data_IF_368255619036
#
_entry.id   IF_368255619036
#
_cell.length_a   1.000
_cell.length_b   1.000
_cell.length_c   1.000
_cell.angle_alpha   90.00
_cell.angle_beta   90.00
_cell.angle_gamma   90.00
#
_symmetry.space_group_name_H-M   'P 1'
#
loop_
_entity.id
_entity.type
_entity.pdbx_description
1 polymer ?
#
# COMPACT_ATOMS: atom_id res chain seq x y z
N UNK A 1 12.93 27.46 -1.26
CA UNK A 1 11.19 27.83 -0.79
C UNK A 1 10.63 26.59 -1.29
N UNK A 2 10.67 26.86 -2.62
CA UNK A 2 9.43 25.33 -3.15
C UNK A 2 9.09 24.01 -2.41
N UNK A 3 10.65 23.41 -2.75
CA UNK A 3 10.65 21.91 -2.44
C UNK A 3 10.99 21.88 -0.71
N UNK A 4 11.46 22.76 0.02
CA UNK A 4 11.54 22.88 0.99
C UNK A 4 9.85 22.27 1.67
N UNK A 5 9.15 23.44 1.45
CA UNK A 5 7.77 23.64 2.17
C UNK A 5 7.52 21.61 1.99
N UNK A 6 7.45 21.17 0.62
CA UNK A 6 7.32 19.64 0.91
C UNK A 6 7.87 18.47 1.35
N UNK A 7 9.58 19.10 1.70
CA UNK A 7 10.62 17.86 2.43
C UNK A 7 9.94 18.46 3.90
N UNK A 8 9.35 19.28 4.18
CA UNK A 8 9.20 19.48 5.67
C UNK A 8 7.97 18.97 5.89
N UNK A 9 6.91 18.54 5.18
CA UNK A 9 5.79 17.85 5.37
C UNK A 9 5.83 16.49 5.34
N UNK A 10 6.84 15.85 4.03
CA UNK A 10 7.51 14.70 3.79
C UNK A 10 7.79 14.07 5.15
N UNK A 11 8.86 15.27 5.83
CA UNK A 11 9.48 14.60 7.43
C UNK A 11 8.46 14.73 8.34
N UNK A 12 7.56 15.93 8.46
CA UNK A 12 6.37 15.52 9.79
C UNK A 12 5.50 14.30 9.52
N UNK A 13 5.25 13.68 8.30
CA UNK A 13 4.69 12.73 8.34
C UNK A 13 5.43 11.47 8.28
N UNK A 14 6.89 10.94 8.01
CA UNK A 14 7.30 9.87 8.31
C UNK A 14 7.88 10.03 9.60
N UNK A 15 7.92 11.28 10.48
CA UNK A 15 8.29 10.89 11.95
C UNK A 15 7.12 10.70 12.88
N UNK A 16 5.64 10.07 12.17
CA UNK A 16 4.49 9.58 12.80
C UNK A 16 4.69 7.82 12.36
N UNK A 17 4.92 7.00 13.31
CA UNK A 17 4.95 5.90 13.46
C UNK A 17 3.53 5.16 13.13
N UNK A 18 3.48 5.41 11.71
CA UNK A 18 1.56 4.86 11.56
C UNK A 18 1.72 3.80 11.02
N UNK A 19 2.36 2.86 11.69
CA UNK A 19 2.15 1.37 11.30
C UNK A 19 0.63 0.81 10.96
N UNK A 20 -0.15 -0.07 9.96
CA UNK A 20 -1.22 -0.38 9.45
C UNK A 20 -1.62 -1.08 10.72
N UNK A 21 -2.86 -0.41 10.86
CA UNK A 21 -3.77 0.11 9.99
C UNK A 21 -3.77 1.68 10.75
N UNK A 22 -2.88 2.09 12.08
CA UNK A 22 -3.06 3.24 12.64
C UNK A 22 -2.41 4.47 11.88
N UNK A 23 -3.11 5.78 11.87
CA UNK A 23 -2.80 6.79 11.02
C UNK A 23 -1.82 7.80 11.72
N UNK A 24 -1.52 7.49 13.22
CA UNK A 24 -0.74 8.08 14.09
C UNK A 24 -0.84 10.07 13.35
N UNK A 25 -2.39 10.63 13.74
CA UNK A 25 -2.49 11.80 13.34
C UNK A 25 -1.93 12.08 12.00
N UNK A 26 -1.82 11.46 10.81
CA UNK A 26 -1.19 11.93 9.46
C UNK A 26 -2.54 12.63 8.80
N UNK A 27 -3.72 12.01 9.07
CA UNK A 27 -4.47 12.55 8.02
C UNK A 27 -5.19 13.75 8.81
N UNK A 28 -4.69 13.67 10.18
CA UNK A 28 -5.51 15.37 10.48
C UNK A 28 -4.44 16.11 10.43
N UNK A 29 -2.96 16.11 10.50
CA UNK A 29 -1.96 17.26 9.89
C UNK A 29 -2.48 17.59 8.68
N UNK A 30 -2.60 16.36 7.21
CA UNK A 30 -3.20 16.92 6.17
C UNK A 30 -4.75 17.78 5.94
N UNK A 31 -5.52 17.26 6.86
CA UNK A 31 -7.00 17.91 6.89
C UNK A 31 -6.38 18.98 7.52
N UNK A 32 -5.63 19.97 8.21
CA UNK A 32 -5.35 21.15 9.01
C UNK A 32 -4.66 22.54 7.51
N UNK A 33 -3.90 21.71 7.23
CA UNK A 33 -3.55 22.06 6.02
C UNK A 33 -4.40 22.10 4.82
N UNK A 34 -5.43 21.51 4.56
CA UNK A 34 -5.97 22.00 3.36
C UNK A 34 -7.94 22.61 3.72
N UNK A 35 -7.73 22.79 5.16
CA UNK A 35 -8.67 23.61 5.81
C UNK A 35 -9.00 24.63 5.35
N UNK A 36 -7.65 25.44 5.52
CA UNK A 36 -7.79 27.14 5.12
C UNK A 36 -7.90 26.83 3.58
N UNK A 37 -7.84 26.33 3.25
CA UNK A 37 -7.88 26.55 1.63
C UNK A 37 -9.35 26.31 0.75
N UNK A 38 -10.16 26.12 1.67
CA UNK A 38 -11.74 25.75 1.73
C UNK A 38 -12.29 24.44 1.00
N UNK A 39 -11.40 23.49 1.49
CA UNK A 39 -11.76 22.10 0.85
C UNK A 39 -12.85 21.52 2.42
N UNK A 40 -13.82 21.06 1.85
CA UNK A 40 -14.61 20.09 2.76
C UNK A 40 -13.96 18.78 3.17
N UNK A 41 -14.02 18.60 4.48
CA UNK A 41 -13.14 17.47 5.40
C UNK A 41 -14.39 16.24 5.79
N UNK A 42 -14.62 15.23 4.89
CA UNK A 42 -15.26 14.24 5.74
C UNK A 42 -14.51 13.09 6.14
N UNK A 43 -14.86 12.64 7.41
CA UNK A 43 -14.34 11.39 8.00
C UNK A 43 -15.18 10.42 8.00
N UNK A 44 -14.49 8.99 7.24
CA UNK A 44 -15.46 8.05 6.77
C UNK A 44 -14.43 6.44 7.34
N UNK A 45 -13.95 6.49 8.90
CA UNK A 45 -13.58 6.19 9.70
C UNK A 45 -14.48 3.79 10.11
N UNK A 46 -13.47 3.19 10.33
CA UNK A 46 -14.38 2.12 10.49
C UNK A 46 -13.44 0.66 10.30
N UNK A 47 -13.83 0.20 11.44
CA UNK A 47 -13.07 -1.16 11.91
C UNK A 47 -11.48 -1.00 12.63
N UNK A 48 -11.59 0.20 12.68
CA UNK A 48 -10.32 0.81 13.10
C UNK A 48 -9.08 1.53 12.03
N UNK A 49 -9.78 1.27 11.08
CA UNK A 49 -9.36 2.02 9.83
C UNK A 49 -10.17 3.68 9.67
N UNK A 50 -9.00 4.55 9.73
CA UNK A 50 -8.71 6.03 9.44
C UNK A 50 -9.02 6.53 7.90
N UNK A 51 -10.00 7.06 7.28
CA UNK A 51 -9.76 7.52 5.76
C UNK A 51 -10.58 9.24 5.58
N UNK A 52 -9.91 9.90 5.00
CA UNK A 52 -10.09 10.86 4.53
C UNK A 52 -10.79 11.30 2.84
N UNK A 53 -11.87 11.28 2.93
CA UNK A 53 -12.40 12.40 1.90
C UNK A 53 -12.29 13.94 2.15
N UNK A 54 -11.33 14.88 1.15
CA UNK A 54 -11.10 16.25 1.29
C UNK A 54 -11.74 16.63 -0.26
N UNK A 55 -12.71 17.66 -0.02
CA UNK A 55 -12.90 18.26 -1.53
C UNK A 55 -13.04 19.40 -1.43
N UNK A 56 -12.81 20.30 -2.42
CA UNK A 56 -12.89 21.68 -3.19
C UNK A 56 -13.66 21.67 -4.28
N UNK A 57 -14.28 22.62 -4.29
CA UNK A 57 -15.42 23.03 -5.09
C UNK A 57 -16.23 21.79 -5.50
N UNK A 58 -17.37 21.83 -6.20
CA UNK A 58 -18.87 20.93 -6.15
C UNK A 58 -18.91 20.92 -7.76
N UNK A 59 -18.30 21.26 -8.83
CA UNK A 59 -18.55 20.98 -10.20
C UNK A 59 -17.84 19.70 -10.87
N UNK A 60 -17.85 18.77 -12.27
CA UNK A 60 -16.60 18.35 -12.53
C UNK A 60 -15.70 19.25 -12.98
N UNK A 61 -14.88 18.95 -14.11
CA UNK A 61 -14.16 17.81 -13.67
C UNK A 61 -13.62 17.59 -12.10
N UNK A 62 -13.58 16.67 -11.74
CA UNK A 62 -13.64 16.25 -10.25
C UNK A 62 -11.38 15.63 -10.57
N UNK A 63 -11.05 16.03 -10.16
CA UNK A 63 -9.35 15.17 -10.05
C UNK A 63 -9.25 14.63 -8.85
N UNK A 64 -8.90 13.65 -8.41
CA UNK A 64 -8.53 13.46 -7.23
C UNK A 64 -7.40 12.66 -6.95
N UNK A 65 -6.68 13.23 -6.31
CA UNK A 65 -5.37 12.56 -5.68
C UNK A 65 -5.51 11.49 -4.61
N UNK A 66 -5.23 10.12 -4.59
CA UNK A 66 -5.54 8.98 -3.75
C UNK A 66 -3.92 8.33 -3.00
N UNK A 67 -4.20 7.93 -1.94
CA UNK A 67 -3.20 7.25 -1.40
C UNK A 67 -3.05 7.10 -0.09
N UNK A 68 -2.07 6.48 0.90
CA UNK A 68 -2.03 6.06 2.22
C UNK A 68 -0.87 6.76 2.91
N UNK A 69 -1.55 6.95 4.28
CA UNK A 69 -0.57 6.79 5.40
C UNK A 69 -0.21 5.91 6.32
N UNK A 70 -0.24 5.03 6.20
CA UNK A 70 0.10 3.89 6.58
C UNK A 70 1.39 3.54 6.33
N UNK A 71 2.18 2.57 6.78
CA UNK A 71 3.23 1.98 6.38
C UNK A 71 3.56 0.86 6.94
N UNK A 72 4.44 -0.32 6.17
CA UNK A 72 4.37 -1.56 6.63
C UNK A 72 5.82 -1.36 7.87
N UNK A 73 5.57 -2.62 9.00
CA UNK A 73 6.81 -2.70 9.98
C UNK A 73 7.90 -2.31 9.45
N UNK A 74 8.82 -1.58 10.52
CA UNK A 74 9.81 -1.21 9.86
C UNK A 74 11.31 -2.38 9.92
N UNK A 75 10.65 -3.45 10.72
CA UNK A 75 11.59 -4.45 10.95
C UNK A 75 12.54 -4.47 12.20
N UNK A 76 13.53 -4.52 13.08
CA UNK A 76 14.56 -4.60 13.58
C UNK A 76 15.12 -3.05 13.14
N UNK A 77 15.07 -2.17 14.52
CA UNK A 77 15.38 -0.78 14.42
C UNK A 77 16.86 -0.51 14.07
N UNK A 78 17.74 -2.05 14.87
CA UNK A 78 19.33 -2.29 14.44
C UNK A 78 19.58 -2.53 13.42
N UNK A 79 18.67 -2.92 12.29
CA UNK A 79 18.87 -3.38 10.99
C UNK A 79 18.86 -1.81 9.82
N UNK A 80 18.92 -0.81 10.96
CA UNK A 80 19.03 0.61 10.03
C UNK A 80 19.85 0.94 10.24
N UNK A 81 20.12 1.99 9.32
CA UNK A 81 21.65 2.75 9.58
C UNK A 81 21.06 4.04 10.15
N UNK A 82 19.81 4.49 9.82
CA UNK A 82 19.30 5.58 10.42
C UNK A 82 17.76 5.40 10.96
N UNK A 83 17.39 5.73 12.29
CA UNK A 83 15.61 5.31 12.83
C UNK A 83 14.45 5.31 11.67
N UNK A 84 13.86 4.48 11.81
CA UNK A 84 12.83 4.33 10.50
C UNK A 84 11.82 5.75 10.97
N UNK A 85 11.61 5.69 12.07
CA UNK A 85 10.44 7.23 12.24
C UNK A 85 11.77 8.17 12.62
N UNK A 86 12.81 8.30 12.48
CA UNK A 86 13.58 10.28 12.56
C UNK A 86 13.90 10.14 11.00
N UNK A 87 12.95 10.60 10.08
CA UNK A 87 13.48 11.43 8.60
C UNK A 87 14.87 12.09 9.02
N UNK A 88 15.62 11.27 7.95
CA UNK A 88 17.23 11.44 8.10
C UNK A 88 17.82 12.31 6.91
N UNK A 89 18.05 13.06 6.46
CA UNK A 89 18.94 13.41 5.07
C UNK A 89 20.16 13.25 5.16
N UNK A 90 20.66 12.46 4.55
CA UNK A 90 21.96 12.10 4.05
C UNK A 90 22.45 11.96 2.32
N UNK A 91 23.33 12.50 1.81
CA UNK A 91 23.88 12.37 1.04
C UNK A 91 22.91 12.88 -0.32
N UNK A 92 22.19 13.26 -0.27
CA UNK A 92 20.87 14.34 -0.86
C UNK A 92 19.55 13.73 -1.01
N UNK A 93 19.47 12.60 -0.17
CA UNK A 93 17.99 11.38 0.31
C UNK A 93 17.69 11.56 1.15
N UNK A 94 16.54 11.56 1.13
CA UNK A 94 15.77 11.65 2.91
C UNK A 94 15.24 10.03 2.70
N UNK A 95 15.99 9.53 4.09
CA UNK A 95 15.72 8.08 4.63
C UNK A 95 14.46 8.34 5.68
N UNK A 96 14.49 7.10 5.57
CA UNK A 96 12.89 7.09 6.67
C UNK A 96 11.35 5.90 6.31
N UNK A 97 10.73 4.81 7.14
CA UNK A 97 10.04 4.63 6.54
C UNK A 97 8.90 5.11 6.34
N UNK A 98 8.05 4.89 4.74
CA UNK A 98 7.14 5.80 4.14
C UNK A 98 7.90 6.90 3.01
N UNK A 99 9.36 7.20 3.15
CA UNK A 99 9.58 8.19 2.44
C UNK A 99 9.51 8.07 0.64
N UNK A 100 9.50 6.92 0.42
CA UNK A 100 9.46 6.86 -0.75
C UNK A 100 7.73 5.95 -1.06
N UNK A 101 7.42 5.46 -0.13
CA UNK A 101 5.84 4.52 0.00
C UNK A 101 5.13 5.05 0.98
N UNK A 102 3.93 6.07 0.85
CA UNK A 102 4.33 6.90 0.12
C UNK A 102 3.79 8.74 0.46
N UNK A 103 4.72 8.79 1.81
CA UNK A 103 4.47 9.84 2.48
C UNK A 103 4.75 11.35 1.73
N UNK A 104 6.15 11.20 1.02
CA UNK A 104 6.81 12.29 -0.26
C UNK A 104 5.87 12.54 -0.85
N UNK A 105 4.61 11.59 -1.40
CA UNK A 105 3.93 11.82 -2.66
C UNK A 105 2.55 12.26 -2.04
N UNK A 106 2.34 12.52 -0.47
CA UNK A 106 1.13 13.12 -0.02
C UNK A 106 1.66 14.01 0.46
N UNK A 107 3.00 14.80 0.55
CA UNK A 107 3.34 15.85 0.77
C UNK A 107 3.58 16.58 -0.44
N UNK A 108 3.99 16.12 -1.43
CA UNK A 108 3.72 16.87 -2.98
C UNK A 108 2.45 16.87 -3.31
N UNK A 109 1.75 16.07 -3.42
CA UNK A 109 0.21 16.38 -3.22
C UNK A 109 -0.30 17.71 -2.73
N UNK A 110 -0.09 17.58 -1.59
CA UNK A 110 -0.83 18.60 -0.67
C UNK A 110 -0.01 19.99 -0.74
N UNK A 111 1.43 19.81 -1.05
CA UNK A 111 1.69 21.71 -1.51
C UNK A 111 1.23 22.05 -2.64
N UNK A 112 1.53 20.97 -4.04
CA UNK A 112 0.87 21.29 -5.15
C UNK A 112 -0.39 22.26 -4.93
N UNK A 113 -1.07 21.21 -4.08
CA UNK A 113 -2.76 22.24 -4.40
C UNK A 113 -2.97 23.34 -3.67
N UNK A 114 -2.47 23.60 -2.25
CA UNK A 114 -1.48 25.03 -1.76
C UNK A 114 -1.35 25.79 -2.93
N UNK A 115 -0.11 25.54 -3.52
CA UNK A 115 0.70 26.54 -4.65
C UNK A 115 -0.70 26.94 -5.93
N UNK A 116 -1.10 25.58 -5.94
CA UNK A 116 -2.48 25.85 -7.39
C UNK A 116 -3.49 26.58 -6.96
N UNK A 117 -3.83 26.30 -5.58
CA UNK A 117 -5.16 27.00 -5.48
C UNK A 117 -4.91 28.60 -4.81
N UNK A 118 -3.49 28.87 -4.54
CA UNK A 118 -2.77 30.25 -4.26
C UNK A 118 -3.21 31.00 -5.77
N UNK A 119 -2.74 30.22 -6.13
CA UNK A 119 -3.09 30.92 -8.09
C UNK A 119 -3.51 30.97 -8.65
N UNK A 120 -4.53 30.00 -8.50
CA UNK A 120 -5.83 29.80 -9.05
C UNK A 120 -7.14 29.72 -8.26
N UNK A 121 -7.57 30.64 -7.66
CA UNK A 121 -8.55 30.70 -6.57
C UNK A 121 -9.71 30.52 -7.12
N UNK A 122 -10.21 30.38 -8.14
CA UNK A 122 -11.01 30.42 -8.65
C UNK A 122 -11.30 29.62 -9.49
N UNK A 123 -10.38 28.63 -9.29
CA UNK A 123 -10.40 27.23 -11.07
C UNK A 123 -11.56 26.63 -11.16
N UNK A 124 -11.95 26.12 -12.13
CA UNK A 124 -13.09 25.66 -12.26
C UNK A 124 -13.05 23.81 -12.20
N UNK A 125 -14.04 23.28 -12.04
CA UNK A 125 -14.13 21.79 -11.19
C UNK A 125 -13.65 21.35 -10.22
N UNK A 126 -13.65 20.85 -9.57
CA UNK A 126 -13.05 19.91 -7.60
C UNK A 126 -11.63 19.63 -7.90
N UNK A 127 -10.73 19.65 -7.04
CA UNK A 127 -9.78 19.17 -6.54
C UNK A 127 -10.62 18.23 -5.21
N UNK A 128 -9.71 16.90 -4.99
CA UNK A 128 -9.93 16.01 -4.23
C UNK A 128 -8.92 15.22 -3.68
N UNK A 129 -9.05 15.05 -2.29
CA UNK A 129 -8.13 13.72 -1.64
C UNK A 129 -8.78 12.87 -1.24
N UNK A 130 -8.40 11.22 -1.37
CA UNK A 130 -8.97 10.78 -0.77
C UNK A 130 -7.46 9.46 -0.05
N UNK A 131 -7.78 9.19 1.09
CA UNK A 131 -6.68 9.14 1.69
C UNK A 131 -7.14 8.09 2.58
N UNK A 132 -6.37 6.75 2.86
CA UNK A 132 -6.61 5.82 3.99
C UNK A 132 -5.79 5.80 4.90
N UNK A 133 -5.40 4.91 5.95
CA UNK A 133 -4.56 4.16 7.11
C UNK A 133 -3.99 2.82 6.97
N UNK A 134 -5.42 2.29 5.75
CA UNK A 134 -5.12 0.88 5.51
C UNK A 134 -5.00 0.33 3.89
N UNK A 135 -4.37 0.48 3.28
CA UNK A 135 -3.60 0.14 2.21
C UNK A 135 -3.01 -0.86 2.06
N UNK A 136 -1.91 -1.16 2.98
CA UNK A 136 -0.94 -2.13 3.03
C UNK A 136 -1.17 -3.33 3.91
N UNK A 137 -2.56 -3.33 4.23
CA UNK A 137 -3.61 -4.38 5.52
C UNK A 137 -3.96 -5.38 4.80
N UNK A 138 -5.08 -5.43 5.36
CA UNK A 138 -5.96 -6.04 4.73
C UNK A 138 -7.29 -5.66 3.69
N UNK A 139 -7.01 -4.22 4.25
CA UNK A 139 -7.73 -3.19 3.15
C UNK A 139 -9.37 -3.08 3.48
N UNK A 140 -9.91 -3.38 4.10
CA UNK A 140 -11.62 -3.90 3.90
C UNK A 140 -12.58 -2.77 4.55
N UNK A 141 -11.68 -2.08 5.30
CA UNK A 141 -12.21 -1.03 5.73
C UNK A 141 -11.24 0.45 5.67
N UNK A 142 -10.38 0.44 4.29
CA UNK A 142 -9.81 1.59 3.96
C UNK A 142 -10.81 2.30 2.98
N UNK A 143 -9.64 2.58 1.82
CA UNK A 143 -10.33 3.04 0.35
C UNK A 143 -11.25 2.86 0.12
N UNK A 144 -11.69 1.02 -0.29
CA UNK A 144 -13.29 0.40 -0.78
C UNK A 144 -14.10 1.04 -0.30
N UNK A 145 -14.06 1.17 1.65
CA UNK A 145 -15.33 1.63 1.61
C UNK A 145 -15.73 3.52 1.56
N UNK A 146 -14.41 3.77 1.28
CA UNK A 146 -14.97 5.45 0.60
C UNK A 146 -15.58 4.95 -0.63
N UNK A 147 -14.95 4.36 -1.41
CA UNK A 147 -15.73 4.53 -2.45
C UNK A 147 -16.61 4.01 -2.51
N UNK A 148 -17.55 3.10 -1.36
CA UNK A 148 -18.90 2.61 -1.81
C UNK A 148 -19.19 3.93 -1.18
N UNK A 149 -19.15 4.34 -0.20
CA UNK A 149 -19.83 5.48 0.67
C UNK A 149 -20.38 6.77 -1.11
N UNK A 150 -19.18 6.98 -1.47
CA UNK A 150 -19.26 8.19 -2.68
C UNK A 150 -19.91 7.73 -3.73
N UNK A 151 -20.13 6.25 -4.19
CA UNK A 151 -20.62 5.40 -5.21
C UNK A 151 -22.44 5.51 -4.96
N UNK A 152 -22.51 5.10 -3.57
CA UNK A 152 -24.21 5.83 -2.70
C UNK A 152 -24.52 6.68 -2.90
N UNK A 153 -24.00 7.46 -2.84
CA UNK A 153 -24.57 9.07 -3.19
C UNK A 153 -24.44 9.35 -4.39
N UNK A 154 -23.69 8.98 -5.15
CA UNK A 154 -23.73 9.34 -7.01
C UNK A 154 -22.61 10.54 -7.35
N UNK A 155 -21.51 10.31 -6.14
CA UNK A 155 -20.52 10.96 -6.22
C UNK A 155 -19.30 10.38 -7.42
N UNK A 156 -19.11 11.01 -8.45
CA UNK A 156 -18.42 10.60 -9.52
C UNK A 156 -16.75 11.71 -9.79
N UNK A 157 -15.71 10.79 -10.07
CA UNK A 157 -14.27 10.98 -9.96
C UNK A 157 -14.50 11.13 -11.73
N UNK A 158 -13.86 12.19 -11.84
CA UNK A 158 -13.28 12.05 -13.28
C UNK A 158 -11.69 11.60 -13.78
N UNK A 159 -10.90 12.06 -12.48
CA UNK A 159 -9.35 11.80 -12.71
C UNK A 159 -9.19 11.36 -11.50
N UNK A 160 -7.78 10.90 -11.72
CA UNK A 160 -7.65 10.04 -10.31
C UNK A 160 -6.15 9.47 -10.25
N UNK A 161 -5.07 10.12 -9.30
CA UNK A 161 -3.76 9.96 -9.44
C UNK A 161 -3.45 9.73 -8.29
N UNK A 162 -2.88 8.06 -8.13
CA UNK A 162 -2.21 7.52 -7.01
C UNK A 162 -0.99 7.44 -6.89
N UNK A 163 -0.51 8.17 -5.48
CA UNK A 163 0.81 8.67 -5.14
C UNK A 163 1.72 7.44 -5.09
N UNK A 164 1.72 6.61 -5.36
CA UNK A 164 2.49 5.28 -5.26
C UNK A 164 3.79 5.33 -5.99
N UNK A 165 5.01 5.08 -5.15
CA UNK A 165 6.04 5.25 -6.22
C UNK A 165 6.14 4.41 -7.18
N UNK A 166 5.83 4.75 -8.41
CA UNK A 166 6.49 4.04 -10.16
C UNK A 166 7.33 4.19 -10.55
N UNK A 167 8.16 5.29 -10.56
CA UNK A 167 9.71 5.30 -11.39
C UNK A 167 10.38 4.25 -11.17
N UNK A 168 11.29 4.17 -11.93
CA UNK A 168 12.36 2.43 -11.95
C UNK A 168 13.99 3.57 -11.63
N UNK A 169 13.92 4.11 -12.22
CA UNK A 169 15.37 5.10 -12.48
C UNK A 169 15.46 6.25 -11.97
N UNK A 170 14.51 6.92 -12.63
CA UNK A 170 14.62 8.80 -12.77
C UNK A 170 13.27 9.02 -12.65
N UNK A 171 12.98 9.88 -11.64
CA UNK A 171 11.25 10.47 -11.70
C UNK A 171 10.70 10.89 -12.55
N UNK A 172 9.49 10.09 -13.01
CA UNK A 172 8.95 10.49 -14.18
C UNK A 172 9.17 9.59 -15.17
N UNK A 173 9.81 8.43 -15.19
CA UNK A 173 10.42 7.69 -15.85
C UNK A 173 9.07 6.61 -16.69
N UNK A 174 8.21 6.28 -15.38
CA UNK A 174 6.94 5.39 -15.60
C UNK A 174 6.15 5.76 -14.91
N UNK A 175 4.88 5.54 -15.23
CA UNK A 175 3.50 6.11 -14.51
C UNK A 175 2.74 4.50 -14.82
N UNK A 176 1.74 4.15 -13.56
CA UNK A 176 0.88 2.95 -13.98
C UNK A 176 -0.56 3.37 -13.90
N UNK A 177 -1.27 2.77 -15.61
CA UNK A 177 -1.70 3.01 -16.45
C UNK A 177 -2.97 1.33 -15.94
N UNK A 178 -3.19 0.95 -15.28
CA UNK A 178 -3.26 -0.34 -14.53
C UNK A 178 -2.06 -1.05 -13.86
N UNK A 179 -3.17 -2.08 -13.00
CA UNK A 179 -2.47 -3.13 -11.65
C UNK A 179 -2.81 -4.24 -12.34
N UNK A 180 -2.05 -5.69 -11.97
CA UNK A 180 -2.41 -7.10 -12.16
C UNK A 180 -3.20 -7.19 -11.00
N UNK A 181 -4.65 -8.12 -10.68
CA UNK A 181 -4.84 -9.11 -9.85
C UNK A 181 -3.95 -9.69 -8.82
N UNK A 182 -4.33 -9.77 -7.46
CA UNK A 182 -4.12 -10.36 -6.66
C UNK A 182 -4.44 -11.63 -5.78
N UNK A 183 -4.22 -13.00 -6.04
CA UNK A 183 -4.94 -13.89 -5.71
C UNK A 183 -4.17 -14.66 -4.89
N UNK A 184 -4.54 -14.71 -3.72
CA UNK A 184 -3.67 -15.79 -3.02
C UNK A 184 -4.42 -16.93 -2.26
N UNK A 185 -3.74 -17.61 -2.02
CA UNK A 185 -4.45 -19.23 -1.45
C UNK A 185 -3.71 -19.98 -0.53
N UNK A 186 -3.97 -20.31 0.56
CA UNK A 186 -3.65 -20.94 1.93
C UNK A 186 -4.06 -22.91 1.64
N UNK A 187 -2.92 -23.19 1.04
CA UNK A 187 -2.74 -24.84 1.01
C UNK A 187 -2.02 -25.36 2.24
N UNK A 188 -3.00 -26.36 2.92
CA UNK A 188 -2.84 -27.45 3.66
C UNK A 188 -2.67 -28.67 2.94
N UNK A 189 -1.61 -29.66 2.59
CA UNK A 189 -1.66 -30.71 2.67
C UNK A 189 -1.63 -31.63 3.56
N UNK A 190 -2.47 -32.70 3.58
CA UNK A 190 -2.65 -33.85 4.56
C UNK A 190 -1.55 -35.38 4.31
N UNK A 191 -0.96 -35.61 5.59
CA UNK A 191 -0.25 -36.86 5.36
C UNK A 191 -0.68 -37.62 6.26
N UNK A 192 0.23 -38.29 6.98
CA UNK A 192 0.34 -39.18 8.19
C UNK A 192 1.44 -39.18 8.80
N UNK A 193 1.92 -38.87 10.16
CA UNK A 193 2.73 -38.65 11.31
C UNK A 193 3.40 -40.14 11.29
N UNK A 194 4.75 -39.94 11.49
CA UNK A 194 5.18 -41.51 11.87
C UNK A 194 6.65 -41.21 12.08
N UNK A 195 7.39 -42.45 12.37
CA UNK A 195 8.97 -42.87 12.34
C UNK A 195 9.36 -42.80 11.48
N UNK A 196 10.40 -42.25 10.89
CA UNK A 196 11.05 -42.10 9.55
C UNK A 196 11.94 -42.93 9.07
N UNK A 197 12.16 -44.27 10.20
CA UNK A 197 11.92 -45.59 10.36
C UNK A 197 11.02 -46.48 9.69
N UNK A 198 10.44 -46.44 10.07
CA UNK A 198 8.87 -47.11 9.56
C UNK A 198 8.31 -46.40 8.49
N UNK A 199 9.05 -45.97 6.91
CA UNK A 199 7.57 -45.05 6.21
C UNK A 199 6.48 -45.37 5.64
N UNK A 200 6.44 -47.04 5.60
CA UNK A 200 5.33 -47.73 5.36
C UNK A 200 3.87 -47.35 6.69
N UNK A 201 4.57 -46.89 7.60
CA UNK A 201 3.20 -46.82 8.28
C UNK A 201 2.59 -45.48 8.51
N UNK A 202 3.78 -44.35 7.64
CA UNK A 202 3.31 -42.75 7.36
C UNK A 202 2.60 -42.91 5.89
N UNK A 203 2.24 -41.34 6.08
CA UNK A 203 2.31 -40.96 4.44
C UNK A 203 3.08 -39.64 4.50
N UNK A 204 3.79 -39.27 3.81
CA UNK A 204 5.24 -37.83 4.10
C UNK A 204 3.89 -37.10 3.27
N UNK A 205 3.37 -35.89 3.32
CA UNK A 205 2.85 -34.56 2.59
C UNK A 205 3.76 -33.60 1.89
N UNK A 206 4.88 -34.02 2.17
CA UNK A 206 5.95 -33.25 1.19
C UNK A 206 6.15 -34.31 -0.08
N UNK A 207 6.71 -35.01 0.12
CA UNK A 207 6.71 -36.36 -0.71
C UNK A 207 5.46 -36.06 -1.72
N UNK A 208 4.14 -36.04 -1.67
CA UNK A 208 3.06 -36.19 -2.16
C UNK A 208 2.74 -34.62 -3.03
N UNK A 209 3.22 -33.58 -2.13
CA UNK A 209 2.95 -32.27 -2.83
C UNK A 209 4.11 -32.21 -3.65
N UNK A 210 5.63 -32.58 -3.73
CA UNK A 210 6.54 -32.32 -4.59
C UNK A 210 5.86 -31.99 -5.84
N UNK A 211 5.40 -33.53 -6.77
CA UNK A 211 5.03 -33.11 -8.09
C UNK A 211 3.98 -31.82 -8.50
N UNK A 212 3.26 -32.14 -7.65
CA UNK A 212 2.52 -31.01 -8.05
C UNK A 212 2.62 -29.25 -8.00
N UNK A 213 3.59 -29.03 -6.59
CA UNK A 213 4.47 -27.84 -7.00
C UNK A 213 5.10 -27.92 -7.88
N UNK A 214 5.61 -28.80 -8.58
CA UNK A 214 6.75 -28.65 -10.08
C UNK A 214 5.83 -28.40 -11.08
N UNK A 215 4.84 -28.80 -10.62
CA UNK A 215 3.66 -28.84 -12.30
C UNK A 215 3.38 -27.00 -11.98
N UNK A 216 2.89 -27.27 -11.03
CA UNK A 216 2.34 -25.17 -10.91
C UNK A 216 3.26 -24.33 -11.22
N UNK A 217 4.69 -24.73 -10.61
CA UNK A 217 5.58 -23.78 -10.64
C UNK A 217 6.48 -23.60 -12.66
N UNK A 218 5.81 -24.95 -13.14
CA UNK A 218 6.55 -24.65 -14.62
C UNK A 218 5.12 -24.15 -15.79
N UNK A 219 3.90 -24.19 -14.82
CA UNK A 219 2.60 -23.42 -16.06
C UNK A 219 3.15 -22.11 -16.39
N UNK A 220 2.73 -22.16 -17.34
CA UNK A 220 3.07 -20.69 -18.00
C UNK A 220 1.04 -20.61 -17.85
N UNK A 221 0.83 -19.38 -17.25
CA UNK A 221 -0.77 -19.14 -17.08
C UNK A 221 -1.18 -18.04 -17.95
N UNK A 222 -0.59 -17.47 -18.62
CA UNK A 222 -0.85 -16.47 -19.82
C UNK A 222 0.49 -16.31 -20.87
N UNK A 223 0.73 -15.40 -21.96
CA UNK A 223 1.47 -14.32 -22.51
C UNK A 223 1.18 -12.87 -22.32
N UNK A 224 0.73 -12.27 -21.24
CA UNK A 224 0.77 -11.08 -21.02
C UNK A 224 -0.35 -10.83 -22.17
N UNK A 225 -0.39 -9.66 -22.59
CA UNK A 225 -0.85 -8.63 -23.26
C UNK A 225 -0.41 -7.13 -23.85
N UNK A 226 -0.25 -6.27 -24.29
CA UNK A 226 -0.14 -5.15 -24.71
C UNK A 226 0.02 -4.03 -22.95
N UNK A 227 -0.49 -4.44 -22.68
CA UNK A 227 -0.20 -3.66 -21.18
C UNK A 227 0.00 -4.34 -19.95
N UNK A 228 -0.35 -5.49 -19.81
CA UNK A 228 0.22 -6.84 -18.75
C UNK A 228 1.32 -7.67 -19.30
N UNK A 229 2.34 -7.78 -18.21
CA UNK A 229 3.06 -8.71 -18.11
C UNK A 229 2.35 -10.31 -17.99
N UNK A 230 2.69 -11.36 -18.86
CA UNK A 230 2.12 -12.69 -18.10
C UNK A 230 2.02 -12.90 -16.60
N UNK A 231 0.81 -13.58 -16.01
CA UNK A 231 0.69 -14.07 -14.94
C UNK A 231 1.71 -14.58 -13.99
N UNK A 232 1.74 -14.44 -13.06
CA UNK A 232 3.07 -14.95 -12.41
C UNK A 232 2.53 -15.53 -11.24
N UNK A 233 2.82 -16.36 -10.94
CA UNK A 233 2.34 -17.36 -9.67
C UNK A 233 3.51 -17.71 -8.94
N UNK A 234 3.83 -17.74 -7.62
CA UNK A 234 5.19 -17.29 -6.43
C UNK A 234 4.27 -18.03 -5.21
N UNK A 235 5.31 -19.27 -4.71
CA UNK A 235 4.97 -19.97 -3.35
C UNK A 235 5.73 -18.64 -2.53
N UNK A 236 4.75 -18.05 -1.72
CA UNK A 236 5.34 -17.42 -0.39
C UNK A 236 6.05 -17.97 0.44
N UNK A 237 5.02 -18.65 1.11
CA UNK A 237 5.94 -19.81 2.49
C UNK A 237 5.33 -21.07 2.36
N UNK A 238 6.43 -22.09 2.81
CA UNK A 238 6.26 -23.30 2.61
C UNK A 238 7.07 -23.94 4.38
N UNK A 239 6.02 -24.81 4.86
CA UNK A 239 6.31 -25.33 6.04
C UNK A 239 5.82 -26.49 6.61
N UNK A 240 6.68 -26.82 6.28
CA UNK A 240 6.04 -28.68 7.35
C UNK A 240 7.24 -29.27 8.25
N UNK A 241 7.16 -30.36 9.61
CA UNK A 241 8.19 -30.86 10.42
C UNK A 241 7.36 -30.16 11.45
N UNK A 242 8.24 -31.17 12.70
CA UNK A 242 8.10 -30.91 13.84
C UNK A 242 9.39 -30.38 14.87
N UNK A 243 10.46 -30.09 13.80
CA UNK A 243 11.84 -30.11 13.59
C UNK A 243 12.53 -31.15 14.54
N UNK A 244 11.80 -32.26 14.56
CA UNK A 244 12.37 -33.50 14.84
C UNK A 244 13.19 -34.25 13.47
N UNK A 245 14.57 -34.60 13.51
CA UNK A 245 14.87 -35.51 12.14
C UNK A 245 14.47 -36.36 11.96
N UNK A 246 13.81 -37.62 13.18
CA UNK A 246 13.37 -38.68 13.08
C UNK A 246 11.92 -38.80 13.00
N UNK A 247 10.99 -37.87 12.64
CA UNK A 247 9.61 -37.38 12.46
C UNK A 247 9.47 -37.24 11.06
N UNK A 248 8.25 -37.97 10.12
CA UNK A 248 8.08 -37.68 9.20
C UNK A 248 6.70 -36.72 9.37
N UNK A 249 6.16 -35.70 8.54
CA UNK A 249 5.14 -34.48 8.76
C UNK A 249 3.65 -35.41 8.86
N UNK A 250 3.02 -34.70 9.47
CA UNK A 250 1.48 -35.17 8.91
C UNK A 250 0.97 -34.29 8.09
N UNK A 251 0.96 -32.96 8.71
CA UNK A 251 0.93 -31.63 7.62
C UNK A 251 2.10 -30.99 7.52
#
# INVERSE_FOLDING_TARGET
>A
MTTEATLALACELIARPSVTPEDAGCLDLIAERLRPLGFTLERIDGGGVCNLWARRGTAAPVLCFAGHTDVVPPGPAEAWNTPPFNPTIKDGVLFGRGAADMKSSLAAFVTAIERFVATHPAHAGSIALLLTSDEEGVATHGTVKVVEALAARGERLDYCVVGEPTSVKTLGDMIKNGRRGSLSGTLRVRGKQGHVAYPQLARNPIHLFAPALAELAAITWDQGNEFFPPTTWQVSNIHAGTGANNVIPGV
#
